data_IF_835347090155
#
_entry.id   IF_835347090155
#
_cell.length_a   1.000
_cell.length_b   1.000
_cell.length_c   1.000
_cell.angle_alpha   90.00
_cell.angle_beta   90.00
_cell.angle_gamma   90.00
#
_symmetry.space_group_name_H-M   'P 1'
#
loop_
_entity.id
_entity.type
_entity.pdbx_description
1 polymer ?
#
# COMPACT_ATOMS: atom_id res chain seq x y z
N UNK A 1 -14.35 4.13 -14.05
CA UNK A 1 -14.73 5.01 -14.76
C UNK A 1 -14.98 6.33 -13.52
N UNK A 2 -16.22 5.97 -13.28
CA UNK A 2 -16.69 6.76 -12.25
C UNK A 2 -15.75 7.59 -11.27
N UNK A 3 -15.23 6.55 -10.43
CA UNK A 3 -14.25 6.75 -9.46
C UNK A 3 -13.06 7.45 -9.88
N UNK A 4 -12.51 7.17 -11.33
CA UNK A 4 -10.85 7.97 -11.63
C UNK A 4 -11.32 9.03 -11.81
N UNK A 5 -12.64 9.48 -12.78
CA UNK A 5 -12.81 10.99 -12.98
C UNK A 5 -13.45 11.83 -11.62
N UNK A 6 -13.97 11.49 -10.64
CA UNK A 6 -13.82 11.86 -9.33
C UNK A 6 -13.09 12.45 -8.13
N UNK A 7 -11.96 11.29 -8.53
CA UNK A 7 -10.67 11.31 -7.86
C UNK A 7 -9.88 12.13 -8.69
N UNK A 8 -9.83 12.65 -10.13
CA UNK A 8 -8.92 13.54 -11.04
C UNK A 8 -9.61 14.84 -10.65
N UNK A 9 -10.98 15.32 -10.76
CA UNK A 9 -11.56 16.52 -10.50
C UNK A 9 -11.70 16.65 -8.80
N UNK A 10 -12.34 16.30 -8.44
CA UNK A 10 -12.70 16.59 -7.00
C UNK A 10 -11.68 17.09 -6.20
N UNK A 11 -10.32 16.24 -6.29
CA UNK A 11 -9.31 16.51 -4.37
C UNK A 11 -8.36 17.43 -5.03
N UNK A 12 -8.25 17.82 -6.42
CA UNK A 12 -7.47 19.15 -6.59
C UNK A 12 -7.64 20.17 -5.44
N UNK A 13 -6.76 20.38 -4.60
CA UNK A 13 -6.74 21.91 -4.21
C UNK A 13 -4.95 22.55 -4.58
N UNK A 14 -5.85 23.99 -4.85
CA UNK A 14 -4.63 24.55 -5.55
C UNK A 14 -3.69 23.81 -6.81
N UNK A 15 -4.64 22.94 -7.49
CA UNK A 15 -4.05 22.73 -8.56
C UNK A 15 -2.84 21.17 -8.51
N UNK A 16 -2.88 20.72 -7.07
CA UNK A 16 -2.00 19.67 -6.81
C UNK A 16 -3.00 18.84 -6.67
N UNK A 17 -2.99 17.42 -6.86
CA UNK A 17 -2.91 16.10 -6.84
C UNK A 17 -3.18 15.45 -5.24
N UNK A 18 -4.08 15.46 -4.39
CA UNK A 18 -3.87 15.13 -3.54
C UNK A 18 -3.24 13.77 -3.09
N UNK A 19 -4.45 12.99 -3.39
CA UNK A 19 -5.34 11.61 -3.34
C UNK A 19 -4.58 10.85 -4.58
N UNK A 20 -4.22 9.78 -4.25
CA UNK A 20 -4.26 8.75 -5.56
C UNK A 20 -5.56 8.66 -6.30
N UNK A 21 -6.10 8.61 -7.24
CA UNK A 21 -7.62 8.49 -7.48
C UNK A 21 -7.99 7.05 -7.48
N UNK A 22 -6.94 5.73 -7.98
CA UNK A 22 -7.32 4.81 -7.47
C UNK A 22 -7.66 3.94 -6.57
N UNK A 23 -6.34 4.53 -5.27
CA UNK A 23 -6.59 4.32 -3.71
C UNK A 23 -7.63 4.95 -3.15
N UNK A 24 -7.99 6.42 -3.78
CA UNK A 24 -9.44 6.83 -3.52
C UNK A 24 -10.72 6.12 -3.82
N UNK A 25 -10.38 5.61 -5.29
CA UNK A 25 -11.59 5.01 -5.61
C UNK A 25 -11.87 3.16 -5.06
N UNK A 26 -10.70 2.74 -4.73
CA UNK A 26 -10.79 1.34 -3.66
C UNK A 26 -11.55 1.72 -2.54
N UNK A 27 -10.78 3.08 -1.72
CA UNK A 27 -12.06 3.12 -0.51
C UNK A 27 -13.45 3.78 -0.13
N UNK A 28 -13.49 4.03 -1.14
CA UNK A 28 -15.08 5.03 -1.56
C UNK A 28 -15.55 3.99 -1.96
N UNK A 29 -15.14 3.05 -2.49
CA UNK A 29 -15.73 1.29 -3.27
C UNK A 29 -16.30 0.64 -2.09
N UNK A 30 -15.27 0.32 -1.10
CA UNK A 30 -15.54 -0.43 0.45
C UNK A 30 -16.51 0.30 1.14
N UNK A 31 -16.73 1.83 1.38
CA UNK A 31 -17.65 2.27 1.96
C UNK A 31 -18.58 1.91 1.34
N UNK A 32 -18.80 2.53 0.23
CA UNK A 32 -20.63 1.65 -0.43
C UNK A 32 -21.02 0.43 -0.27
N UNK A 33 -19.86 0.16 -0.47
CA UNK A 33 -20.49 -1.72 -0.05
C UNK A 33 -20.77 -1.82 1.35
N UNK A 34 -20.40 -1.31 2.04
CA UNK A 34 -20.32 -1.46 3.74
C UNK A 34 -22.23 -0.62 3.51
N UNK A 35 -22.48 0.49 3.18
CA UNK A 35 -23.25 0.79 3.24
C UNK A 35 -24.51 0.28 2.72
N UNK A 36 -24.48 -0.49 1.33
CA UNK A 36 -25.51 -1.09 0.36
C UNK A 36 -25.78 -2.72 1.44
N UNK A 37 -24.52 -3.17 2.14
CA UNK A 37 -24.53 -4.46 2.75
C UNK A 37 -25.46 -4.32 4.33
N UNK A 38 -25.25 -3.18 4.87
CA UNK A 38 -25.98 -2.79 6.47
C UNK A 38 -27.41 -2.31 5.44
N UNK A 39 -27.92 -2.01 4.38
CA UNK A 39 -29.21 -1.26 4.52
C UNK A 39 -29.68 -2.66 3.48
N UNK A 40 -29.41 -3.38 2.75
CA UNK A 40 -29.96 -4.61 2.14
C UNK A 40 -30.32 -6.13 2.54
N UNK A 41 -29.43 -6.34 3.77
CA UNK A 41 -29.13 -7.54 4.51
C UNK A 41 -28.44 -8.62 3.55
N UNK A 42 -27.60 -8.26 2.35
CA UNK A 42 -27.37 -9.49 1.93
C UNK A 42 -25.62 -8.96 1.58
N UNK A 43 -24.73 -10.02 1.21
CA UNK A 43 -23.39 -9.44 1.24
C UNK A 43 -22.91 -8.37 0.25
N UNK A 44 -22.13 -7.51 0.71
CA UNK A 44 -22.00 -6.28 -0.15
C UNK A 44 -20.99 -7.22 -1.24
N UNK A 45 -21.93 -6.78 -2.46
CA UNK A 45 -21.50 -7.42 -3.76
C UNK A 45 -20.33 -6.80 -4.42
N UNK A 46 -19.91 -5.84 -4.02
CA UNK A 46 -18.63 -5.28 -4.50
C UNK A 46 -17.23 -5.28 -4.10
N UNK A 47 -16.79 -6.28 -4.13
CA UNK A 47 -15.23 -6.75 -3.81
C UNK A 47 -14.13 -6.32 -4.94
N UNK A 48 -13.56 -5.64 -4.13
CA UNK A 48 -12.44 -5.15 -5.17
C UNK A 48 -11.55 -6.57 -5.45
N UNK A 49 -11.53 -6.98 -6.78
CA UNK A 49 -10.52 -7.60 -7.62
C UNK A 49 -9.18 -8.12 -7.51
N UNK A 50 -8.92 -6.12 -6.82
CA UNK A 50 -7.78 -5.49 -6.66
C UNK A 50 -7.25 -6.61 -5.39
N UNK A 51 -8.05 -6.21 -4.21
CA UNK A 51 -7.73 -6.68 -2.89
C UNK A 51 -8.00 -7.86 -2.13
N UNK A 52 -9.25 -8.60 -3.41
CA UNK A 52 -9.33 -10.30 -2.82
C UNK A 52 -8.14 -11.12 -3.18
N UNK A 53 -7.57 -10.65 -4.49
CA UNK A 53 -7.11 -11.73 -5.13
C UNK A 53 -5.65 -12.05 -5.06
N UNK A 54 -5.03 -10.79 -4.22
CA UNK A 54 -3.47 -11.49 -3.35
C UNK A 54 -3.38 -12.40 -2.05
N UNK A 55 -4.49 -11.80 -1.31
CA UNK A 55 -4.61 -13.06 -0.23
C UNK A 55 -5.72 -14.33 -0.62
N UNK A 56 -5.92 -15.08 -1.89
CA UNK A 56 -7.09 -16.07 -2.05
C UNK A 56 -6.30 -16.95 -1.72
N UNK A 57 -5.22 -17.01 -1.93
CA UNK A 57 -4.40 -18.51 -2.19
C UNK A 57 -4.88 -19.41 -3.24
N UNK A 58 -5.63 -18.64 -4.45
CA UNK A 58 -5.88 -19.05 -5.45
C UNK A 58 -4.66 -20.19 -6.16
N UNK A 59 -3.00 -19.86 -6.16
CA UNK A 59 -1.93 -20.19 -6.40
C UNK A 59 -1.39 -21.15 -5.51
N UNK A 60 -1.50 -21.03 -3.86
CA UNK A 60 -1.07 -21.87 -2.71
C UNK A 60 -0.91 -22.89 -2.93
N UNK A 61 -1.57 -23.94 -3.99
CA UNK A 61 -1.15 -25.32 -4.37
C UNK A 61 -0.45 -25.40 -4.98
N UNK A 62 0.45 -23.92 -6.04
CA UNK A 62 1.08 -24.06 -7.25
C UNK A 62 2.37 -23.53 -6.78
N UNK A 63 2.78 -23.92 -6.12
CA UNK A 63 4.70 -23.32 -5.63
C UNK A 63 5.13 -22.61 -6.58
N UNK A 64 5.41 -23.20 -7.57
CA UNK A 64 6.34 -22.82 -8.80
C UNK A 64 5.92 -21.74 -9.57
N UNK A 65 4.71 -21.60 -9.44
CA UNK A 65 3.83 -20.58 -10.82
C UNK A 65 3.60 -19.49 -9.58
N UNK A 66 3.67 -19.74 -8.12
CA UNK A 66 3.40 -18.60 -7.41
C UNK A 66 4.30 -17.78 -7.55
N UNK A 67 5.80 -18.72 -7.02
CA UNK A 67 7.32 -17.75 -7.02
C UNK A 67 7.55 -16.70 -8.27
N UNK A 68 7.39 -17.93 -9.92
CA UNK A 68 7.50 -17.36 -10.80
C UNK A 68 6.56 -15.85 -11.32
N UNK A 69 5.59 -15.77 -10.65
CA UNK A 69 4.61 -14.18 -10.94
C UNK A 69 4.79 -12.91 -9.85
N UNK A 70 5.43 -13.73 -8.24
CA UNK A 70 5.91 -13.04 -7.55
C UNK A 70 7.03 -11.83 -8.61
N UNK A 71 8.13 -12.96 -8.90
CA UNK A 71 9.46 -12.28 -9.41
C UNK A 71 9.17 -11.52 -10.94
N UNK A 72 8.32 -12.01 -11.27
CA UNK A 72 8.12 -11.19 -12.67
C UNK A 72 7.54 -9.71 -12.40
N UNK A 73 6.51 -9.34 -11.16
CA UNK A 73 6.15 -8.66 -10.62
C UNK A 73 7.03 -7.49 -10.03
N UNK A 74 8.18 -8.46 -9.38
CA UNK A 74 9.00 -7.82 -8.55
C UNK A 74 9.96 -6.70 -9.45
N UNK A 75 10.21 -7.26 -10.77
CA UNK A 75 11.02 -6.71 -11.52
C UNK A 75 10.42 -5.62 -12.63
N UNK A 76 9.09 -5.68 -13.11
CA UNK A 76 8.35 -4.67 -13.12
C UNK A 76 8.46 -3.56 -12.25
N UNK A 77 8.10 -3.65 -11.38
CA UNK A 77 7.93 -3.12 -10.37
C UNK A 77 9.36 -1.62 -10.17
N UNK A 78 11.02 -2.33 -9.68
CA UNK A 78 11.70 -2.24 -10.11
C UNK A 78 12.59 -1.31 -11.18
N UNK A 79 11.66 -1.41 -12.10
CA UNK A 79 11.70 -0.75 -13.38
C UNK A 79 10.84 1.12 -13.55
N UNK A 80 9.71 0.36 -12.95
CA UNK A 80 8.60 1.98 -12.98
C UNK A 80 9.42 2.56 -11.89
N UNK A 81 9.57 2.09 -10.62
CA UNK A 81 10.74 2.98 -9.70
C UNK A 81 11.84 3.76 -9.85
N UNK A 82 12.19 3.09 -10.84
CA UNK A 82 13.47 4.12 -11.28
C UNK A 82 13.17 4.83 -12.52
N UNK A 83 11.94 4.25 -13.98
CA UNK A 83 11.47 5.55 -14.58
C UNK A 83 10.90 6.39 -14.06
N UNK A 84 10.17 6.38 -12.70
CA UNK A 84 9.89 8.07 -11.81
C UNK A 84 10.95 8.27 -11.02
N UNK A 85 11.87 7.86 -10.61
CA UNK A 85 12.81 8.27 -9.85
C UNK A 85 12.16 8.28 -8.70
N UNK A 86 11.67 7.13 -8.37
CA UNK A 86 11.50 6.63 -6.50
C UNK A 86 11.99 5.93 -5.85
N UNK A 87 12.95 5.38 -6.67
CA UNK A 87 13.55 4.11 -5.96
C UNK A 87 14.38 4.16 -4.45
N UNK A 88 14.47 5.22 -3.83
CA UNK A 88 14.60 5.44 -2.21
C UNK A 88 13.40 5.68 -1.48
N UNK A 89 12.06 6.04 -1.92
CA UNK A 89 11.20 5.77 -1.32
C UNK A 89 10.57 4.15 -1.29
N UNK A 90 10.41 3.38 -2.07
CA UNK A 90 10.34 2.05 -2.55
C UNK A 90 11.54 1.07 -1.40
N UNK A 91 12.79 1.76 -1.20
CA UNK A 91 13.56 0.92 -0.28
C UNK A 91 13.90 1.82 1.07
N UNK A 92 12.96 2.62 0.83
CA UNK A 92 13.50 3.22 2.46
C UNK A 92 11.62 2.35 2.89
N UNK A 93 10.49 2.66 2.61
CA UNK A 93 9.40 1.71 2.67
C UNK A 93 9.60 0.17 3.15
N UNK A 94 10.45 -0.44 2.38
CA UNK A 94 10.75 -2.10 2.14
C UNK A 94 11.38 -2.30 3.39
N UNK A 95 12.64 -1.19 3.11
CA UNK A 95 13.70 -1.61 4.39
C UNK A 95 13.02 -1.02 6.06
N UNK A 96 11.98 -0.40 6.27
CA UNK A 96 11.64 -0.06 7.28
C UNK A 96 10.44 -1.04 7.87
N UNK A 97 9.72 -1.53 6.94
CA UNK A 97 8.56 -2.34 7.58
C UNK A 97 9.14 -3.72 7.54
N UNK A 98 10.07 -4.54 7.07
CA UNK A 98 10.73 -5.39 7.52
C UNK A 98 11.47 -4.78 8.68
N UNK A 99 12.11 -3.61 9.13
CA UNK A 99 12.89 -3.65 10.43
C UNK A 99 11.95 -3.67 11.73
N UNK A 100 10.57 -2.76 11.46
CA UNK A 100 9.71 -2.94 11.93
C UNK A 100 9.19 -4.19 12.54
N UNK A 101 8.94 -4.99 11.54
CA UNK A 101 8.52 -6.59 11.99
C UNK A 101 9.16 -7.23 12.47
N UNK A 102 10.84 -7.06 12.15
CA UNK A 102 11.71 -8.08 13.25
C UNK A 102 11.72 -7.20 14.43
N UNK A 103 11.42 -5.55 14.84
CA UNK A 103 11.25 -5.54 16.00
C UNK A 103 10.52 -6.07 16.79
N UNK A 104 9.05 -6.32 16.20
CA UNK A 104 7.66 -6.24 17.06
C UNK A 104 8.08 -8.21 17.23
N UNK A 105 8.24 -8.78 16.07
CA UNK A 105 8.54 -10.59 16.28
C UNK A 105 9.62 -10.75 17.21
N UNK A 106 10.60 -10.10 17.30
CA UNK A 106 11.80 -10.73 17.43
C UNK A 106 11.75 -9.99 19.22
N UNK A 107 11.61 -8.85 19.78
CA UNK A 107 11.41 -8.04 20.98
C UNK A 107 9.83 -8.18 21.78
N UNK A 108 9.01 -8.17 20.98
CA UNK A 108 7.58 -7.93 22.25
C UNK A 108 6.96 -9.57 21.41
N UNK A 109 6.77 -10.53 20.88
CA UNK A 109 6.40 -11.48 20.97
C UNK A 109 7.08 -12.68 21.11
N UNK A 110 8.38 -12.50 21.45
CA UNK A 110 9.67 -13.60 21.64
C UNK A 110 9.67 -14.30 20.50
N UNK A 111 9.13 -14.22 19.76
CA UNK A 111 9.24 -15.19 18.53
C UNK A 111 10.72 -15.73 17.87
N UNK A 112 10.80 -17.16 17.16
CA UNK A 112 12.33 -17.26 16.60
C UNK A 112 12.37 -16.26 15.24
N UNK A 113 13.94 -16.45 14.51
CA UNK A 113 14.79 -15.46 13.89
C UNK A 113 14.17 -16.45 12.62
N UNK A 114 13.92 -17.39 12.29
CA UNK A 114 13.33 -18.63 12.10
C UNK A 114 11.85 -18.42 11.36
N UNK A 115 10.94 -18.19 12.42
CA UNK A 115 9.46 -18.19 12.10
C UNK A 115 9.37 -16.71 11.45
N UNK A 116 9.84 -15.45 11.98
CA UNK A 116 10.54 -14.21 11.41
C UNK A 116 11.02 -14.42 10.44
N UNK A 117 11.77 -15.04 9.27
CA UNK A 117 11.85 -15.72 8.24
C UNK A 117 11.16 -15.97 7.30
N UNK A 118 10.46 -17.40 8.00
CA UNK A 118 9.19 -17.65 7.24
C UNK A 118 7.62 -17.02 7.13
N UNK A 119 7.65 -16.08 7.87
CA UNK A 119 6.72 -14.95 8.08
C UNK A 119 7.23 -13.91 6.63
N UNK A 120 8.95 -13.39 7.11
CA UNK A 120 9.09 -12.35 6.03
C UNK A 120 9.36 -12.86 4.92
N UNK A 121 9.93 -14.32 4.65
CA UNK A 121 10.03 -15.00 3.32
C UNK A 121 8.55 -14.92 2.79
N UNK A 122 7.31 -15.49 3.51
CA UNK A 122 5.89 -15.63 2.93
C UNK A 122 5.09 -14.72 2.69
N UNK A 123 6.23 -13.08 3.52
CA UNK A 123 5.29 -11.79 3.26
C UNK A 123 5.54 -11.23 2.27
N UNK A 124 7.02 -11.35 1.96
CA UNK A 124 7.99 -10.57 0.66
C UNK A 124 7.20 -11.35 -0.49
N UNK A 125 7.40 -12.60 -0.39
CA UNK A 125 6.87 -13.93 -1.43
C UNK A 125 5.27 -13.92 -1.91
N UNK A 126 4.52 -14.04 -0.75
CA UNK A 126 3.20 -14.10 -1.01
C UNK A 126 2.30 -13.07 -1.19
N UNK A 127 2.47 -12.08 -0.83
CA UNK A 127 2.44 -10.17 -1.03
C UNK A 127 3.69 -10.30 -1.33
N UNK A 128 3.58 -9.83 -3.39
CA UNK A 128 4.78 -9.41 -3.99
C UNK A 128 4.63 -7.66 -3.60
N UNK A 129 4.23 -7.49 -1.75
CA UNK A 129 4.02 -6.33 -1.04
C UNK A 129 3.11 -5.42 -2.08
N UNK A 130 2.40 -6.47 -1.94
CA UNK A 130 0.56 -6.22 -2.66
C UNK A 130 0.60 -5.66 -3.84
N UNK A 131 1.44 -5.64 -4.78
CA UNK A 131 1.56 -5.26 -5.96
C UNK A 131 1.83 -3.55 -5.65
N UNK A 132 1.13 -3.22 -5.24
CA UNK A 132 0.32 -1.85 -5.28
C UNK A 132 -0.06 -1.00 -4.06
N UNK A 133 0.84 -0.59 -3.71
CA UNK A 133 2.27 0.11 -4.42
C UNK A 133 2.11 0.95 -5.71
N UNK A 134 2.35 -0.67 -6.68
CA UNK A 134 1.97 -0.62 -8.39
C UNK A 134 1.87 0.27 -9.18
N UNK A 135 1.23 1.26 -8.67
CA UNK A 135 1.35 2.88 -9.56
C UNK A 135 1.11 3.93 -8.74
N UNK A 136 0.28 3.22 -7.68
CA UNK A 136 -0.17 4.75 -6.68
C UNK A 136 0.67 5.29 -5.79
N UNK A 137 1.77 4.48 -5.22
CA UNK A 137 2.47 4.96 -3.94
C UNK A 137 3.66 5.85 -4.49
N UNK A 138 4.04 5.09 -6.26
CA UNK A 138 5.17 5.49 -6.69
C UNK A 138 4.76 6.58 -7.73
N UNK A 139 3.09 6.79 -7.84
CA UNK A 139 2.76 8.10 -8.75
C UNK A 139 3.57 9.65 -8.59
N UNK A 140 3.79 9.39 -9.74
CA UNK A 140 4.44 11.30 -9.52
C UNK A 140 3.96 12.62 -9.22
N UNK A 141 2.60 12.30 -9.23
CA UNK A 141 1.60 13.62 -8.98
C UNK A 141 1.06 13.51 -7.34
N UNK A 142 1.09 12.20 -6.96
CA UNK A 142 0.69 12.20 -5.71
C UNK A 142 1.75 11.37 -4.58
N UNK A 143 3.29 11.46 -5.04
CA UNK A 143 4.79 11.05 -4.33
C UNK A 143 5.59 11.88 -4.36
N UNK A 144 6.17 12.17 -3.37
CA UNK A 144 6.89 13.07 -2.88
C UNK A 144 8.70 12.81 -4.09
N UNK A 145 9.02 14.19 -4.35
CA UNK A 145 9.71 14.15 -5.39
C UNK A 145 11.52 14.20 -5.53
N UNK A 146 11.59 14.62 -3.88
CA UNK A 146 12.77 14.75 -3.40
C UNK A 146 13.36 13.65 -2.59
N UNK A 147 14.58 13.56 -2.79
CA UNK A 147 14.73 12.09 -1.78
C UNK A 147 14.89 12.14 -0.40
N UNK A 148 14.96 12.91 0.08
CA UNK A 148 14.97 13.20 1.80
C UNK A 148 13.59 13.07 1.94
N UNK A 149 12.53 13.27 0.95
CA UNK A 149 10.89 13.35 1.61
C UNK A 149 10.53 12.28 1.20
N UNK A 150 11.26 11.43 -0.06
CA UNK A 150 10.73 10.24 -0.30
C UNK A 150 11.53 9.19 0.96
N UNK A 151 12.43 9.25 1.44
CA UNK A 151 12.89 8.44 2.81
C UNK A 151 12.19 8.74 3.71
N UNK A 152 11.62 10.02 3.96
CA UNK A 152 11.01 10.46 5.58
C UNK A 152 9.06 9.98 5.16
N UNK A 153 8.82 9.54 4.07
CA UNK A 153 7.37 9.87 3.51
C UNK A 153 7.23 7.87 3.69
N UNK A 154 8.31 7.17 3.14
CA UNK A 154 8.72 5.77 2.77
C UNK A 154 8.48 5.40 4.81
N UNK A 155 9.29 5.84 5.58
CA UNK A 155 9.53 5.16 6.90
C UNK A 155 8.30 5.36 7.46
N UNK A 156 7.42 6.91 7.22
CA UNK A 156 5.79 6.70 7.94
C UNK A 156 4.94 5.74 7.55
N UNK A 157 5.00 5.64 5.97
CA UNK A 157 4.40 4.66 5.34
C UNK A 157 4.44 3.54 5.60
N UNK A 158 5.78 2.75 5.97
CA UNK A 158 6.02 1.55 6.65
C UNK A 158 5.57 1.21 7.91
N UNK A 159 5.63 2.24 8.74
CA UNK A 159 5.52 1.86 10.05
C UNK A 159 3.53 2.62 10.43
N UNK A 160 3.01 2.50 9.48
CA UNK A 160 1.50 3.22 9.52
C UNK A 160 0.68 2.19 8.80
N UNK A 161 1.68 1.27 7.50
CA UNK A 161 1.26 0.13 7.33
C UNK A 161 0.89 -1.14 8.53
N UNK A 162 2.20 -1.28 9.32
CA UNK A 162 2.58 -2.14 10.35
C UNK A 162 1.41 -2.00 11.54
N UNK A 163 0.93 -0.34 11.78
CA UNK A 163 0.15 0.09 12.95
C UNK A 163 -1.78 -0.58 12.49
N UNK A 164 -1.30 -0.51 11.17
CA UNK A 164 -3.14 -0.39 10.38
C UNK A 164 -3.37 -2.31 10.47
N UNK A 165 -2.20 -2.81 9.85
CA UNK A 165 -2.39 -4.51 10.39
C UNK A 165 -2.25 -5.03 11.62
N UNK A 166 -1.46 -4.42 12.43
CA UNK A 166 -1.87 -4.78 14.15
C UNK A 166 -3.12 -4.45 14.79
N UNK A 167 -3.47 -3.37 14.39
CA UNK A 167 -4.46 -2.63 15.59
C UNK A 167 -5.79 -2.19 14.52
N UNK A 168 -5.83 -2.49 12.90
CA UNK A 168 -6.62 -1.66 12.02
C UNK A 168 -7.50 -2.36 11.68
N UNK A 169 -7.71 -4.03 12.60
CA UNK A 169 -9.46 -4.46 12.62
C UNK A 169 -10.55 -4.02 13.27
N UNK A 170 -10.81 -2.89 13.38
CA UNK A 170 -12.11 -1.87 13.11
C UNK A 170 -11.85 -1.14 12.39
N UNK A 171 -11.08 -1.09 11.05
CA UNK A 171 -11.61 -0.23 10.48
C UNK A 171 -11.43 -0.87 8.85
N UNK A 172 -13.04 -1.32 8.37
CA UNK A 172 -13.37 -2.49 7.11
C UNK A 172 -12.45 -1.76 5.42
N UNK A 173 -11.64 -1.00 5.70
CA UNK A 173 -10.78 -0.66 4.31
C UNK A 173 -9.36 -1.32 4.65
N UNK A 174 -8.97 -1.86 3.45
CA UNK A 174 -7.57 -2.48 3.44
C UNK A 174 -6.70 -1.67 4.07
N UNK A 175 -5.83 -2.38 4.85
CA UNK A 175 -4.91 -1.57 5.44
C UNK A 175 -3.54 -1.13 4.58
N UNK A 176 -3.56 -1.32 3.15
CA UNK A 176 -2.92 -0.76 2.46
C UNK A 176 -3.69 0.13 1.44
N UNK A 177 -4.51 0.59 1.03
CA UNK A 177 -5.39 1.46 0.51
C UNK A 177 -5.02 2.55 1.78
N UNK A 178 -5.48 2.47 2.96
CA UNK A 178 -5.25 3.54 3.62
C UNK A 178 -4.04 3.93 4.00
N UNK A 179 -2.80 2.86 3.89
CA UNK A 179 -1.22 3.58 4.25
C UNK A 179 -0.89 4.69 3.06
N UNK A 180 -1.83 4.35 1.49
CA UNK A 180 -1.46 5.03 0.42
C UNK A 180 -2.15 5.96 0.46
N UNK A 181 -3.28 6.69 1.24
CA UNK A 181 -4.00 8.25 1.45
C UNK A 181 -3.38 9.09 2.26
N UNK A 182 -2.86 7.65 3.52
CA UNK A 182 -2.19 8.65 4.32
C UNK A 182 -0.65 9.20 3.91
N UNK A 183 -0.22 8.30 3.04
CA UNK A 183 1.59 8.98 2.89
C UNK A 183 1.16 9.70 1.53
N UNK A 184 -0.01 9.81 0.82
CA UNK A 184 -0.39 10.95 0.19
C UNK A 184 -0.79 12.17 0.67
N UNK A 185 -1.79 12.30 1.77
CA UNK A 185 -1.70 13.47 2.65
C UNK A 185 -0.31 13.93 3.14
N UNK A 186 0.71 12.97 3.82
CA UNK A 186 1.91 13.50 4.05
C UNK A 186 2.77 13.74 3.39
N UNK A 187 2.42 13.48 2.05
CA UNK A 187 3.59 14.46 0.48
C UNK A 187 2.78 15.66 0.44
N UNK A 188 1.68 15.81 0.30
CA UNK A 188 1.10 17.28 -0.03
C UNK A 188 1.01 18.03 1.38
N UNK A 189 1.14 17.45 2.55
CA UNK A 189 1.62 18.40 3.58
C UNK A 189 3.21 19.30 3.28
N UNK A 190 4.35 18.45 3.36
CA UNK A 190 5.63 18.49 2.40
C UNK A 190 5.41 19.38 1.63
N UNK A 191 4.71 18.99 0.48
CA UNK A 191 4.76 19.91 -0.41
C UNK A 191 4.58 20.93 -0.63
N UNK A 192 3.38 21.53 0.54
CA UNK A 192 2.90 22.76 0.37
C UNK A 192 3.22 23.16 1.78
N UNK A 193 4.11 22.99 2.67
CA UNK A 193 4.61 23.54 3.48
C UNK A 193 6.33 23.86 3.20
N UNK A 194 6.54 23.28 1.94
CA UNK A 194 8.11 23.28 1.48
C UNK A 194 9.32 22.52 2.43
N UNK A 195 8.41 21.84 3.68
CA UNK A 195 9.45 21.10 4.66
C UNK A 195 10.27 20.01 3.87
N UNK A 196 11.85 20.20 4.21
CA UNK A 196 12.57 19.26 3.72
C UNK A 196 12.66 19.37 2.18
N UNK A 197 12.83 20.65 1.87
CA UNK A 197 13.61 20.72 0.56
C UNK A 197 15.08 21.63 0.79
#
# INVERSE_FOLDING_TARGET
MFSVWFGKKLFRLDNVHIFNPAALGLALLTILSMIAEDRSGSPGVIISWWGADLGQQFLADQLYLYFALALFFLCGFIYFARAFKKLWYVISFTLSYLAVGVIVISLIDGGSVAELLGVTVRSLILSAISFMVLVMFVEPKTSPAIPKQQIAVGLLGAMLLHLLNSYGYAVPIDPLVLTVLGVNIATYILKTRRLLQ
#
